data_IF_426412807258
#
_entry.id   IF_426412807258
#
_cell.length_a   1.000
_cell.length_b   1.000
_cell.length_c   1.000
_cell.angle_alpha   90.00
_cell.angle_beta   90.00
_cell.angle_gamma   90.00
#
_symmetry.space_group_name_H-M   'P 1'
#
loop_
_entity.id
_entity.type
_entity.pdbx_description
1 polymer ?
#
# COMPACT_ATOMS: atom_id res chain seq x y z
N UNK A 1 6.63 11.58 40.63
CA UNK A 1 7.69 12.28 39.75
C UNK A 1 6.66 12.65 38.64
N UNK A 2 5.84 13.60 38.83
CA UNK A 2 4.51 13.84 37.54
C UNK A 2 5.76 13.84 36.12
N UNK A 3 5.33 12.49 35.19
CA UNK A 3 5.65 13.15 33.58
C UNK A 3 5.89 14.84 33.48
N UNK A 4 6.68 15.21 33.14
CA UNK A 4 6.23 16.62 32.57
C UNK A 4 6.05 16.29 31.18
N UNK A 5 5.51 16.75 30.43
CA UNK A 5 5.10 15.93 29.13
C UNK A 5 6.08 17.14 28.56
N UNK A 6 7.21 16.48 27.71
CA UNK A 6 8.55 17.36 27.07
C UNK A 6 7.66 18.17 25.99
N UNK A 7 6.52 17.62 25.57
CA UNK A 7 5.71 18.22 23.90
C UNK A 7 4.01 18.44 24.39
N UNK A 8 4.02 19.47 23.79
CA UNK A 8 2.44 20.25 24.04
C UNK A 8 1.99 20.36 22.28
N UNK A 9 0.52 19.98 21.89
CA UNK A 9 -0.25 20.51 21.07
C UNK A 9 0.01 21.61 20.29
N UNK A 10 0.06 22.58 20.93
CA UNK A 10 -0.25 24.15 20.58
C UNK A 10 1.76 24.46 20.35
N UNK A 11 2.20 23.88 20.77
CA UNK A 11 3.89 23.95 20.88
C UNK A 11 4.20 23.42 19.32
N UNK A 12 3.87 22.06 18.63
CA UNK A 12 4.31 22.03 17.91
C UNK A 12 3.44 21.92 16.35
N UNK A 13 1.72 22.44 16.84
CA UNK A 13 1.05 23.09 15.85
C UNK A 13 1.68 24.15 15.04
N UNK A 14 2.33 25.08 16.30
CA UNK A 14 3.02 26.75 15.98
C UNK A 14 4.16 26.27 15.43
N UNK A 15 4.61 25.12 15.54
CA UNK A 15 6.31 24.75 14.93
C UNK A 15 5.88 24.57 13.20
N UNK A 16 5.11 23.96 13.30
CA UNK A 16 4.78 23.48 11.71
C UNK A 16 3.84 24.93 11.28
N UNK A 17 2.71 25.39 11.97
CA UNK A 17 2.39 27.09 11.23
C UNK A 17 3.75 28.39 10.51
N UNK A 18 4.88 28.00 11.11
CA UNK A 18 6.07 28.32 10.56
C UNK A 18 6.89 27.77 9.62
N UNK A 19 6.56 26.43 9.57
CA UNK A 19 6.88 25.80 8.27
C UNK A 19 8.56 25.01 9.13
N UNK A 20 8.62 24.95 10.24
CA UNK A 20 9.54 24.37 11.08
C UNK A 20 8.90 22.64 11.07
N UNK A 21 9.84 22.03 10.41
CA UNK A 21 9.50 20.63 10.57
C UNK A 21 10.28 19.96 12.30
N UNK A 22 9.10 19.17 12.67
CA UNK A 22 9.24 18.68 13.75
C UNK A 22 9.85 17.79 14.07
N UNK A 23 11.05 17.41 15.06
CA UNK A 23 11.69 16.19 15.02
C UNK A 23 11.19 15.14 15.03
N UNK A 24 11.85 13.78 14.59
CA UNK A 24 11.43 12.44 15.14
C UNK A 24 10.58 11.83 16.52
N UNK A 25 11.21 12.65 17.37
CA UNK A 25 10.71 12.40 18.95
C UNK A 25 9.37 13.69 18.96
N UNK A 26 9.51 14.29 18.64
CA UNK A 26 8.03 15.08 18.23
C UNK A 26 6.69 14.87 17.31
N UNK A 27 7.32 13.93 16.19
CA UNK A 27 6.39 13.32 15.29
C UNK A 27 5.80 12.39 16.00
N UNK A 28 6.80 11.50 16.52
CA UNK A 28 6.05 10.06 17.47
C UNK A 28 5.92 9.96 18.37
N UNK A 29 5.92 11.15 19.83
CA UNK A 29 5.00 11.65 20.68
C UNK A 29 3.86 11.76 20.24
N UNK A 30 3.57 12.70 19.16
CA UNK A 30 2.77 13.17 18.77
C UNK A 30 1.41 11.95 18.25
N UNK A 31 1.96 10.79 17.75
CA UNK A 31 1.39 10.02 16.92
C UNK A 31 0.90 9.13 17.72
N UNK A 32 2.03 9.22 18.80
CA UNK A 32 1.74 8.18 20.26
C UNK A 32 0.46 8.82 20.73
N UNK A 33 0.32 10.25 21.13
CA UNK A 33 -0.55 10.42 21.75
C UNK A 33 -2.05 10.08 21.21
N UNK A 34 -2.15 9.92 20.31
CA UNK A 34 -3.33 9.71 18.92
C UNK A 34 -3.21 8.15 19.00
N UNK A 35 -2.57 7.44 19.22
CA UNK A 35 -2.95 5.89 19.16
C UNK A 35 -3.42 5.73 20.67
N UNK A 36 -3.05 6.24 21.86
CA UNK A 36 -3.37 6.29 23.30
C UNK A 36 -4.90 6.82 23.27
N UNK A 37 -5.47 7.87 22.40
CA UNK A 37 -6.53 8.45 22.61
C UNK A 37 -6.44 9.58 23.53
N UNK A 38 -4.97 10.06 23.57
CA UNK A 38 -5.01 11.32 24.78
C UNK A 38 -5.03 12.68 23.89
N UNK A 39 -5.41 12.71 22.77
CA UNK A 39 -5.67 14.18 22.19
C UNK A 39 -7.17 14.50 21.81
N UNK A 40 -7.59 15.81 22.17
CA UNK A 40 -9.02 15.89 21.78
C UNK A 40 -9.22 16.11 19.97
N UNK A 41 -10.36 15.98 19.47
CA UNK A 41 -9.69 16.18 17.77
C UNK A 41 -9.61 17.66 17.63
N UNK A 42 -10.05 18.45 18.13
CA UNK A 42 -9.70 20.41 17.47
C UNK A 42 -7.96 20.30 18.14
N UNK A 43 -7.17 20.07 19.01
CA UNK A 43 -6.13 19.92 18.44
C UNK A 43 -5.19 19.15 17.78
N UNK A 44 -5.94 17.77 17.52
CA UNK A 44 -5.64 16.61 16.22
C UNK A 44 -5.64 18.03 15.16
N UNK A 45 -7.21 17.80 14.86
CA UNK A 45 -7.25 18.65 13.59
C UNK A 45 -6.40 20.13 13.07
N UNK A 46 -6.34 20.44 14.10
CA UNK A 46 -4.92 22.16 13.72
C UNK A 46 -3.72 21.42 13.53
N UNK A 47 -3.34 20.52 14.66
CA UNK A 47 -2.17 19.80 13.71
C UNK A 47 -1.59 18.88 12.28
N UNK A 48 -2.87 18.35 11.57
CA UNK A 48 -2.93 17.77 10.95
C UNK A 48 -3.21 18.39 9.57
N UNK A 49 -3.78 19.58 9.85
CA UNK A 49 -3.89 20.82 8.97
C UNK A 49 -2.70 21.47 8.93
N UNK A 50 -1.86 21.70 10.22
CA UNK A 50 -0.74 22.59 9.94
C UNK A 50 0.39 21.45 9.34
N UNK A 51 0.54 20.42 9.43
CA UNK A 51 1.21 19.56 8.69
C UNK A 51 1.00 18.95 7.43
N UNK A 52 0.24 19.66 6.95
CA UNK A 52 -0.68 19.07 5.50
C UNK A 52 -0.34 20.32 4.67
N UNK A 53 -0.64 21.30 5.34
CA UNK A 53 -0.06 23.12 4.92
C UNK A 53 1.45 22.97 4.47
N UNK A 54 2.21 22.50 5.50
CA UNK A 54 3.80 22.74 5.68
C UNK A 54 4.50 21.46 4.22
N UNK A 55 3.50 20.61 4.24
CA UNK A 55 4.49 19.31 3.62
C UNK A 55 5.00 18.11 4.57
N UNK A 56 4.73 17.13 4.83
CA UNK A 56 5.58 15.98 6.02
C UNK A 56 6.75 15.52 5.17
N UNK A 57 7.95 15.44 5.76
CA UNK A 57 9.12 15.43 5.28
C UNK A 57 9.49 13.86 5.93
N UNK A 58 10.92 13.39 5.35
CA UNK A 58 10.83 11.49 5.27
C UNK A 58 11.01 11.59 6.45
N UNK A 59 11.39 12.01 7.72
CA UNK A 59 11.32 11.42 9.12
C UNK A 59 10.32 12.00 9.71
N UNK A 60 9.96 12.87 9.47
CA UNK A 60 8.53 12.83 10.33
C UNK A 60 7.02 11.72 9.96
N UNK A 61 7.04 11.82 8.27
CA UNK A 61 6.49 10.64 7.91
C UNK A 61 7.12 9.22 8.54
N UNK A 62 8.34 8.82 8.58
CA UNK A 62 8.87 7.95 9.13
C UNK A 62 8.50 7.58 10.97
N UNK A 63 8.58 8.49 11.75
CA UNK A 63 8.50 8.56 13.15
C UNK A 63 6.92 8.19 13.38
N UNK A 64 6.27 9.25 12.68
CA UNK A 64 4.48 8.92 13.02
C UNK A 64 4.09 7.54 12.46
N UNK A 65 4.56 7.03 11.42
CA UNK A 65 4.04 5.45 10.99
C UNK A 65 5.03 4.65 11.69
N UNK A 66 6.26 4.75 12.17
CA UNK A 66 6.82 3.54 13.68
C UNK A 66 6.18 3.70 14.99
N UNK A 67 5.57 5.00 15.13
CA UNK A 67 5.07 5.19 16.49
C UNK A 67 3.42 4.18 16.30
N UNK A 68 2.52 4.37 15.04
CA UNK A 68 1.44 3.92 14.22
C UNK A 68 2.03 2.01 14.75
N UNK A 69 3.05 1.51 13.96
CA UNK A 69 3.16 0.62 14.18
C UNK A 69 3.23 -0.16 15.44
N UNK A 70 3.90 0.88 16.61
CA UNK A 70 4.38 0.32 17.88
C UNK A 70 3.02 -0.10 18.66
N UNK A 71 1.36 0.71 18.01
CA UNK A 71 0.42 0.69 18.92
C UNK A 71 -0.24 -0.51 17.72
N UNK A 72 0.16 -1.32 16.71
CA UNK A 72 -0.74 -2.43 16.08
C UNK A 72 -0.73 -3.64 16.83
N UNK A 73 -1.31 -4.31 16.16
CA UNK A 73 -1.33 -5.95 16.55
C UNK A 73 -0.74 -6.39 15.35
N UNK A 74 0.67 -7.43 15.39
CA UNK A 74 1.82 -7.58 14.54
C UNK A 74 1.35 -9.19 13.83
N UNK A 75 1.84 -9.63 12.84
CA UNK A 75 1.97 -10.89 12.65
C UNK A 75 3.31 -10.68 11.99
N UNK A 76 3.92 -12.09 11.46
CA UNK A 76 5.07 -12.15 10.95
C UNK A 76 4.90 -12.89 9.31
N UNK A 77 5.07 -12.38 8.50
CA UNK A 77 5.52 -12.41 6.81
C UNK A 77 6.72 -12.89 7.17
N UNK A 78 6.28 -14.21 5.64
CA UNK A 78 7.54 -14.80 5.43
C UNK A 78 9.22 -14.65 4.56
N UNK A 79 10.38 -14.72 5.23
CA UNK A 79 11.24 -13.78 3.99
C UNK A 79 10.85 -13.74 2.90
N UNK A 80 10.71 -12.78 1.92
CA UNK A 80 10.47 -12.25 0.47
C UNK A 80 9.16 -11.69 0.37
N UNK A 81 8.12 -11.88 1.25
CA UNK A 81 6.99 -11.08 1.46
C UNK A 81 7.22 -10.07 0.83
N UNK A 82 5.91 -9.46 -0.05
CA UNK A 82 5.29 -8.09 -0.78
C UNK A 82 3.96 -7.60 -0.17
N UNK A 83 4.32 -6.42 0.14
CA UNK A 83 3.07 -5.66 0.20
C UNK A 83 2.92 -5.34 -1.11
N UNK A 84 1.74 -5.35 -1.67
CA UNK A 84 1.18 -4.33 -2.67
C UNK A 84 0.05 -3.58 -2.48
N UNK A 85 -0.03 -1.92 -2.37
CA UNK A 85 -1.15 -0.88 -1.79
C UNK A 85 -1.09 0.55 -2.40
N UNK A 86 -2.36 1.42 -2.72
CA UNK A 86 -2.41 2.22 -3.13
C UNK A 86 -2.90 3.20 -2.00
N UNK A 87 -2.60 4.44 -2.00
CA UNK A 87 -2.75 5.37 -1.23
C UNK A 87 -4.03 5.45 -0.68
N UNK A 88 -5.04 5.60 -2.18
CA UNK A 88 -6.63 5.51 -2.26
C UNK A 88 -6.22 7.41 -2.53
N UNK A 89 -7.12 7.79 -3.02
CA UNK A 89 -7.69 9.31 -2.95
C UNK A 89 -7.22 9.56 -4.99
N UNK A 90 -6.84 9.08 -5.47
CA UNK A 90 -6.93 9.93 -7.01
C UNK A 90 -8.66 9.44 -7.72
N UNK A 91 -9.33 9.33 -6.96
CA UNK A 91 -10.62 9.77 -7.55
C UNK A 91 -10.96 9.36 -8.96
N UNK A 92 -10.10 7.73 -9.52
CA UNK A 92 -10.26 7.51 -10.68
C UNK A 92 -11.18 6.29 -10.63
N UNK A 93 -11.76 5.82 -9.62
CA UNK A 93 -13.05 4.41 -9.05
C UNK A 93 -12.75 3.47 -9.78
N UNK A 94 -11.50 2.74 -9.73
CA UNK A 94 -11.01 1.59 -10.80
C UNK A 94 -11.24 0.42 -10.45
N UNK A 95 -11.21 -0.65 -10.56
CA UNK A 95 -10.94 -1.55 -10.11
C UNK A 95 -10.28 -1.98 -8.99
N UNK A 96 -10.28 -3.19 -8.67
CA UNK A 96 -9.01 -3.29 -8.20
C UNK A 96 -8.33 -3.56 -7.85
N UNK A 97 -7.36 -2.66 -8.75
CA UNK A 97 -5.82 -3.25 -9.30
C UNK A 97 -5.02 -3.99 -8.15
N UNK A 98 -4.31 -3.32 -6.96
CA UNK A 98 -3.76 -3.67 -6.51
C UNK A 98 -3.96 -5.34 -5.67
N UNK A 99 -5.43 -5.60 -5.67
CA UNK A 99 -5.70 -6.49 -4.93
C UNK A 99 -5.83 -7.69 -6.17
N UNK A 100 -6.07 -7.29 -7.57
CA UNK A 100 -6.16 -8.61 -8.09
C UNK A 100 -4.67 -8.83 -8.62
N UNK A 101 -3.54 -7.60 -8.58
CA UNK A 101 -2.13 -7.63 -8.75
C UNK A 101 -1.56 -8.89 -7.20
N UNK A 102 -1.99 -8.59 -6.12
CA UNK A 102 -1.77 -9.43 -5.30
C UNK A 102 -1.76 -11.41 -5.57
N UNK A 103 -3.26 -11.53 -6.33
CA UNK A 103 -3.02 -12.51 -6.53
C UNK A 103 -1.66 -12.95 -7.71
N UNK A 104 -2.00 -11.99 -8.67
CA UNK A 104 -0.85 -12.59 -9.64
C UNK A 104 0.75 -12.65 -9.32
N UNK A 105 0.87 -11.89 -8.19
CA UNK A 105 2.26 -11.85 -7.60
C UNK A 105 2.12 -13.30 -6.84
N UNK A 106 1.55 -13.65 -6.22
CA UNK A 106 1.33 -14.97 -5.11
C UNK A 106 1.30 -16.19 -6.25
N UNK A 107 0.35 -16.37 -7.65
CA UNK A 107 0.74 -17.04 -8.56
C UNK A 107 2.31 -17.15 -9.13
N UNK A 108 2.75 -16.27 -9.05
CA UNK A 108 4.45 -15.77 -9.50
C UNK A 108 5.12 -16.40 -8.31
N UNK A 109 4.53 -17.25 -7.59
CA UNK A 109 5.28 -17.95 -6.08
C UNK A 109 6.29 -16.95 -4.97
N UNK A 110 5.75 -15.55 -5.24
CA UNK A 110 6.04 -14.77 -4.50
C UNK A 110 4.65 -14.69 -3.45
N UNK A 111 5.26 -14.72 -1.56
CA UNK A 111 4.20 -14.74 -0.72
C UNK A 111 3.93 -13.10 -0.75
N UNK A 112 3.08 -12.84 -0.25
CA UNK A 112 1.91 -11.50 -0.38
C UNK A 112 1.50 -11.85 1.15
N UNK A 113 1.78 -10.10 1.95
CA UNK A 113 1.50 -9.88 3.08
C UNK A 113 0.26 -8.29 2.81
N UNK A 114 -0.78 -8.66 2.08
CA UNK A 114 -1.64 -7.23 1.64
C UNK A 114 -1.71 -6.74 3.14
N UNK A 115 -1.50 -5.57 2.99
CA UNK A 115 -2.21 -4.18 3.75
C UNK A 115 -3.58 -3.48 2.73
N UNK A 116 -4.37 -3.30 3.53
CA UNK A 116 -5.20 -2.66 2.98
C UNK A 116 -7.00 -2.35 3.98
N UNK A 117 -7.99 -1.61 3.40
CA UNK A 117 -8.93 -1.61 4.24
C UNK A 117 -10.10 -1.44 3.37
N UNK A 118 -11.44 -1.15 3.77
CA UNK A 118 -12.90 -0.94 3.21
C UNK A 118 -12.71 0.37 2.75
N UNK A 119 -13.03 0.86 1.17
CA UNK A 119 -13.70 1.62 0.41
C UNK A 119 -14.02 2.88 1.60
N UNK A 120 -13.93 3.62 1.58
CA UNK A 120 -13.81 5.52 2.47
C UNK A 120 -14.29 5.89 0.86
N UNK A 121 -13.94 6.16 -0.04
CA UNK A 121 -14.21 7.49 -0.84
C UNK A 121 -14.88 6.49 -2.45
N UNK A 122 -14.18 5.63 -2.69
CA UNK A 122 -14.61 4.20 -3.53
C UNK A 122 -16.16 3.45 -3.53
N UNK A 123 -16.27 3.11 -4.15
CA UNK A 123 -17.65 2.45 -4.37
C UNK A 123 -16.95 0.88 -3.65
N UNK A 124 -15.99 0.10 -3.78
CA UNK A 124 -15.10 -0.62 -3.65
C UNK A 124 -13.64 -0.63 -3.09
N UNK A 125 -13.66 -1.25 -1.64
CA UNK A 125 -12.68 -1.26 -1.08
C UNK A 125 -11.68 -2.51 -1.23
N UNK A 126 -10.53 -3.01 -1.35
CA UNK A 126 -9.92 -4.30 -1.18
C UNK A 126 -10.58 -5.30 -0.21
N UNK A 127 -11.03 -5.14 0.73
CA UNK A 127 -11.57 -5.57 2.02
C UNK A 127 -12.67 -6.54 1.24
N UNK A 128 -13.56 -5.26 0.60
CA UNK A 128 -15.07 -5.77 -0.14
C UNK A 128 -15.04 -6.69 -1.20
N UNK A 129 -14.01 -6.41 -2.16
CA UNK A 129 -13.75 -7.55 -3.30
C UNK A 129 -13.40 -8.68 -2.71
N UNK A 130 -12.51 -8.96 -1.64
CA UNK A 130 -12.21 -10.03 -0.97
C UNK A 130 -12.84 -11.09 -0.40
N UNK A 131 -13.77 -10.38 0.23
CA UNK A 131 -15.24 -10.94 0.74
C UNK A 131 -16.07 -11.37 -0.25
N UNK A 132 -16.39 -10.49 -1.32
CA UNK A 132 -16.89 -10.64 -2.45
C UNK A 132 -16.23 -11.91 -3.53
N UNK A 133 -14.83 -12.16 -3.42
CA UNK A 133 -14.18 -13.64 -3.87
C UNK A 133 -14.53 -14.66 -3.06
N UNK A 134 -15.10 -14.14 -1.92
CA UNK A 134 -15.27 -15.79 -1.03
C UNK A 134 -14.35 -15.57 -0.10
N UNK A 135 -13.36 -14.76 0.26
CA UNK A 135 -12.24 -14.42 1.06
C UNK A 135 -13.05 -14.75 2.75
N UNK A 136 -12.35 -14.88 3.56
CA UNK A 136 -12.87 -14.46 5.17
C UNK A 136 -12.08 -13.63 5.59
N UNK A 137 -12.56 -12.74 6.09
CA UNK A 137 -11.70 -10.97 6.76
C UNK A 137 -11.70 -11.05 8.41
N UNK A 138 -13.19 -11.59 8.71
CA UNK A 138 -13.45 -11.47 10.15
C UNK A 138 -12.55 -12.07 11.06
N UNK A 139 -11.74 -13.03 10.83
CA UNK A 139 -11.08 -13.41 11.81
C UNK A 139 -9.76 -13.13 12.58
N UNK A 140 -9.90 -13.78 13.79
CA UNK A 140 -8.51 -13.36 15.05
C UNK A 140 -7.31 -13.35 14.18
N UNK A 141 -6.35 -12.56 14.75
CA UNK A 141 -4.73 -12.09 13.85
C UNK A 141 -3.72 -13.73 13.69
N UNK A 142 -4.55 -14.12 15.18
CA UNK A 142 -3.76 -15.90 15.35
C UNK A 142 -3.81 -16.62 14.14
N UNK A 143 -5.68 -16.67 13.32
CA UNK A 143 -6.03 -16.80 12.07
C UNK A 143 -5.35 -16.36 10.71
N UNK A 144 -5.34 -15.01 11.05
CA UNK A 144 -4.83 -14.50 9.54
C UNK A 144 -3.33 -14.78 9.33
N UNK A 145 -2.43 -15.30 10.60
CA UNK A 145 -0.74 -15.72 10.58
C UNK A 145 -1.10 -17.10 9.83
N UNK A 146 -2.10 -18.00 10.05
CA UNK A 146 -1.94 -18.99 10.13
C UNK A 146 -2.40 -18.91 8.71
N UNK A 147 -3.48 -18.20 8.01
CA UNK A 147 -3.80 -18.45 6.22
C UNK A 147 -2.64 -18.28 5.42
N UNK A 148 -1.47 -17.08 6.26
CA UNK A 148 -0.49 -16.71 5.51
C UNK A 148 0.53 -17.61 5.60
N UNK A 149 0.43 -18.71 6.60
CA UNK A 149 1.60 -19.82 6.06
C UNK A 149 0.68 -20.99 5.43
N UNK A 150 -0.07 -20.88 5.47
CA UNK A 150 -0.86 -22.24 4.46
C UNK A 150 -1.34 -21.42 3.18
N UNK A 151 -0.94 -20.67 2.87
CA UNK A 151 -1.97 -20.07 1.61
C UNK A 151 -0.67 -18.93 1.02
N UNK A 152 0.46 -18.92 1.52
CA UNK A 152 1.11 -17.91 1.22
C UNK A 152 0.70 -16.72 0.36
N UNK A 153 -0.62 -15.99 1.32
CA UNK A 153 -0.86 -14.70 1.07
C UNK A 153 -2.00 -14.69 2.00
N UNK A 154 -2.23 -13.58 2.39
CA UNK A 154 -2.86 -12.95 3.59
C UNK A 154 -3.72 -11.27 3.28
N UNK A 155 -4.51 -10.85 4.28
CA UNK A 155 -4.82 -9.55 3.92
C UNK A 155 -4.82 -9.25 6.05
N UNK A 156 -3.91 -7.94 5.94
CA UNK A 156 -4.06 -7.90 6.93
C UNK A 156 -5.04 -5.81 7.22
N UNK A 157 -5.83 -6.54 7.73
CA UNK A 157 -7.43 -5.78 7.55
C UNK A 157 -6.57 -4.39 8.79
N UNK A 158 -7.11 -3.33 8.28
CA UNK A 158 -6.12 -2.66 8.62
C UNK A 158 -7.21 -2.22 9.83
N UNK A 159 -8.45 -2.11 10.25
CA UNK A 159 -9.22 -2.06 11.94
C UNK A 159 -9.05 -2.55 12.70
N UNK A 160 -8.34 -4.53 11.68
CA UNK A 160 -8.49 -5.43 13.09
C UNK A 160 -6.65 -4.91 13.73
N UNK A 161 -5.85 -4.67 12.69
CA UNK A 161 -4.52 -4.67 13.06
C UNK A 161 -3.80 -3.08 13.52
N UNK A 162 -5.19 -2.31 13.31
CA UNK A 162 -4.66 -0.87 13.65
C UNK A 162 -5.87 -0.64 14.42
N UNK A 163 -6.33 -0.55 15.41
CA UNK A 163 -7.61 -0.73 16.26
C UNK A 163 -7.66 0.54 17.10
N UNK A 164 -6.60 1.31 17.12
CA UNK A 164 -6.38 2.35 17.87
C UNK A 164 -6.27 3.59 16.72
N UNK A 165 -6.68 3.62 15.46
CA UNK A 165 -6.91 4.81 14.33
C UNK A 165 -8.13 5.23 14.84
N UNK A 166 -9.39 4.58 15.42
CA UNK A 166 -10.94 5.42 15.93
C UNK A 166 -10.64 6.37 16.93
N UNK A 167 -9.55 6.24 17.58
CA UNK A 167 -8.93 7.65 17.76
C UNK A 167 -8.59 9.19 16.94
N UNK A 168 -8.57 8.93 15.69
CA UNK A 168 -8.24 9.93 14.86
C UNK A 168 -9.62 10.00 14.20
N UNK A 169 -10.46 9.38 14.28
CA UNK A 169 -11.27 9.25 13.72
C UNK A 169 -12.32 10.49 13.52
N UNK A 170 -12.72 10.67 14.68
CA UNK A 170 -13.47 12.15 14.81
C UNK A 170 -12.82 13.71 14.22
N UNK A 171 -11.54 13.82 14.27
CA UNK A 171 -10.81 14.73 13.94
C UNK A 171 -10.67 15.01 12.03
N UNK A 172 -10.81 14.08 11.75
CA UNK A 172 -10.56 13.28 10.03
C UNK A 172 -11.78 13.68 9.68
N UNK A 173 -13.15 12.85 9.98
CA UNK A 173 -14.36 13.16 9.92
C UNK A 173 -15.05 14.21 9.63
N UNK A 174 -14.43 15.20 10.41
CA UNK A 174 -14.53 16.57 10.53
C UNK A 174 -13.78 17.51 9.41
N UNK A 175 -12.50 17.11 9.19
CA UNK A 175 -11.74 17.39 8.33
C UNK A 175 -12.15 17.64 6.83
N UNK A 176 -12.58 16.46 6.41
CA UNK A 176 -13.18 16.26 5.31
C UNK A 176 -11.55 16.11 4.16
N UNK A 177 -10.80 16.75 4.90
CA UNK A 177 -9.87 16.60 3.43
C UNK A 177 -8.50 15.67 3.80
N UNK A 178 -7.57 15.48 2.68
CA UNK A 178 -6.83 14.67 2.77
C UNK A 178 -5.76 15.14 4.17
N UNK A 179 -5.19 14.24 5.00
CA UNK A 179 -3.92 14.62 5.91
C UNK A 179 -2.62 13.87 5.85
N UNK A 180 -1.97 13.36 6.22
CA UNK A 180 -0.49 12.48 6.78
C UNK A 180 -1.67 11.36 6.88
N UNK A 181 -2.94 10.88 7.19
CA UNK A 181 -2.76 9.59 7.78
C UNK A 181 -3.71 8.46 6.05
N UNK A 182 -3.63 9.69 5.16
CA UNK A 182 -3.61 9.15 3.64
C UNK A 182 -2.80 8.33 3.12
N UNK A 183 -1.17 8.91 3.77
CA UNK A 183 -0.21 8.05 3.27
C UNK A 183 0.64 7.75 4.13
N UNK A 184 0.26 7.49 5.28
CA UNK A 184 0.80 6.54 6.71
C UNK A 184 0.26 4.95 6.31
N UNK A 185 -1.12 4.71 5.78
CA UNK A 185 -1.47 3.09 5.38
C UNK A 185 -0.31 2.10 4.98
N UNK A 186 0.04 2.82 3.77
CA UNK A 186 1.32 1.74 2.27
C UNK A 186 2.38 1.65 3.52
N UNK A 187 2.75 2.74 4.37
CA UNK A 187 4.16 2.26 5.23
C UNK A 187 4.27 1.73 6.93
N UNK A 188 2.76 1.32 7.09
CA UNK A 188 2.53 0.64 8.10
C UNK A 188 2.23 -0.50 8.16
N UNK A 189 2.19 -1.51 7.23
CA UNK A 189 2.10 -3.08 6.83
C UNK A 189 2.37 -3.26 7.95
N UNK A 190 1.39 -4.42 8.80
CA UNK A 190 1.93 -4.67 10.22
C UNK A 190 2.63 -6.42 10.48
N UNK A 191 2.16 -7.07 9.36
CA UNK A 191 3.11 -8.14 8.99
C UNK A 191 4.94 -8.41 8.85
N UNK A 192 5.31 -6.67 9.45
CA UNK A 192 6.80 -6.79 9.31
C UNK A 192 7.74 -6.85 7.66
N UNK A 193 6.76 -7.07 6.50
CA UNK A 193 7.00 -7.15 5.11
C UNK A 193 8.61 -5.91 5.32
N UNK A 194 9.04 -6.80 4.37
CA UNK A 194 10.74 -5.70 4.12
C UNK A 194 10.55 -5.25 2.55
N UNK A 195 9.40 -5.39 1.61
CA UNK A 195 9.23 -5.63 0.19
C UNK A 195 8.24 -4.55 -0.36
N UNK A 196 7.88 -3.47 -1.10
CA UNK A 196 6.99 -3.08 -0.83
C UNK A 196 6.54 -2.45 -2.25
N UNK A 197 5.29 -2.93 -2.76
CA UNK A 197 4.93 -2.02 -4.42
C UNK A 197 3.91 -1.12 -3.86
N UNK A 198 4.09 0.31 -3.79
CA UNK A 198 3.23 1.44 -3.70
C UNK A 198 2.80 2.30 -4.18
N UNK A 199 1.53 2.17 -4.61
CA UNK A 199 0.70 3.20 -5.59
C UNK A 199 0.70 4.90 -4.73
N UNK A 200 0.80 5.88 -5.50
CA UNK A 200 0.46 7.14 -4.61
C UNK A 200 0.41 7.89 -5.34
N UNK A 201 -1.27 8.49 -5.07
CA UNK A 201 -1.90 9.53 -5.70
C UNK A 201 -1.48 11.17 -5.57
N UNK A 202 -0.76 11.24 -4.29
CA UNK A 202 -0.22 12.63 -3.68
C UNK A 202 1.24 12.65 -4.43
N UNK A 203 1.51 13.74 -5.21
CA UNK A 203 2.78 13.35 -5.89
C UNK A 203 4.04 14.13 -4.98
N UNK A 204 3.57 15.06 -4.04
CA UNK A 204 4.72 15.83 -3.01
C UNK A 204 4.58 14.15 -2.26
N UNK A 205 3.82 13.13 -1.92
CA UNK A 205 4.13 12.37 -1.16
C UNK A 205 5.24 10.97 -1.80
N UNK A 206 5.21 10.81 -2.84
CA UNK A 206 6.09 9.90 -3.61
C UNK A 206 7.44 9.76 -2.63
N UNK A 207 7.99 11.00 -2.91
CA UNK A 207 9.67 10.88 -3.18
C UNK A 207 9.64 10.90 -1.69
N UNK A 208 8.72 10.84 -0.38
CA UNK A 208 8.48 11.43 1.05
C UNK A 208 8.24 9.61 1.52
N UNK A 209 7.57 8.85 1.04
CA UNK A 209 7.18 7.26 1.13
C UNK A 209 8.42 6.66 0.69
N UNK A 210 9.17 6.66 -0.73
CA UNK A 210 10.55 6.31 -1.08
C UNK A 210 11.32 6.47 0.10
N UNK A 211 11.76 7.62 0.36
CA UNK A 211 12.66 8.22 1.44
C UNK A 211 12.70 7.09 2.68
N UNK A 212 11.10 7.22 3.36
CA UNK A 212 10.56 6.25 4.10
C UNK A 212 11.16 4.65 4.01
N UNK A 213 11.11 3.91 3.07
CA UNK A 213 11.19 2.78 2.93
C UNK A 213 13.03 2.85 2.52
N UNK A 214 13.66 3.91 1.88
CA UNK A 214 15.17 3.80 2.00
C UNK A 214 15.97 3.94 3.21
N UNK A 215 15.44 5.15 4.37
CA UNK A 215 16.21 5.07 5.50
C UNK A 215 15.49 3.60 6.67
N UNK A 216 14.42 3.03 6.24
CA UNK A 216 14.30 1.44 6.84
C UNK A 216 15.29 0.07 6.06
N UNK A 217 15.90 0.71 5.05
CA UNK A 217 16.39 -0.50 4.52
C UNK A 217 15.16 -1.70 3.75
N UNK A 218 14.82 -0.79 3.78
CA UNK A 218 13.65 -1.77 2.15
C UNK A 218 13.95 -1.83 0.93
N UNK A 219 13.23 -2.75 0.06
CA UNK A 219 12.95 -2.80 -1.09
C UNK A 219 11.70 -2.18 -1.63
N UNK A 220 11.87 -1.10 -2.13
CA UNK A 220 10.16 -0.43 -2.77
C UNK A 220 10.25 -0.22 -4.03
N UNK A 221 8.99 -0.03 -5.04
CA UNK A 221 8.61 0.55 -6.03
C UNK A 221 8.06 1.24 -5.41
N UNK A 222 8.13 2.53 -5.87
CA UNK A 222 6.72 3.65 -5.13
C UNK A 222 6.59 4.13 -6.98
N UNK A 223 4.87 4.16 -6.66
CA UNK A 223 4.47 4.28 -8.30
C UNK A 223 3.32 5.27 -8.40
N UNK A 224 3.30 6.27 -9.41
CA UNK A 224 2.43 7.58 -9.67
C UNK A 224 2.17 7.51 -11.18
N UNK A 225 0.90 7.02 -11.27
CA UNK A 225 0.31 7.56 -13.18
C UNK A 225 0.25 9.16 -13.17
N UNK A 226 1.33 9.81 -14.01
CA UNK A 226 1.06 11.22 -14.38
C UNK A 226 -0.35 11.68 -14.67
N UNK A 227 -1.58 10.78 -14.97
CA UNK A 227 -2.71 10.94 -15.13
C UNK A 227 -3.07 11.23 -13.68
N UNK A 228 -2.34 11.00 -12.48
CA UNK A 228 -2.97 11.06 -11.00
C UNK A 228 -3.60 9.71 -10.59
N UNK A 229 -3.27 8.59 -11.42
CA UNK A 229 -3.43 7.16 -10.75
C UNK A 229 -2.59 6.57 -9.50
N UNK A 230 -2.72 5.83 -8.38
CA UNK A 230 -2.33 5.55 -7.72
C UNK A 230 -1.75 3.97 -8.07
N UNK A 231 -1.36 4.08 -9.35
CA UNK A 231 -1.18 2.97 -10.02
C UNK A 231 -0.11 3.13 -10.95
N UNK A 232 0.34 2.17 -11.54
CA UNK A 232 1.30 2.26 -12.90
C UNK A 232 0.52 2.07 -13.90
N UNK A 233 0.06 3.36 -14.38
CA UNK A 233 -0.85 3.83 -15.89
C UNK A 233 -0.84 2.93 -16.98
N UNK A 234 -1.57 3.02 -17.27
CA UNK A 234 -1.98 1.75 -18.76
C UNK A 234 -2.77 3.35 -19.70
N UNK A 235 -2.47 4.33 -19.25
CA UNK A 235 -2.90 5.48 -20.49
C UNK A 235 -2.01 6.40 -20.76
N UNK A 236 -1.15 6.76 -19.45
CA UNK A 236 -0.15 8.01 -20.09
C UNK A 236 1.06 7.04 -18.86
N UNK A 237 2.32 8.05 -18.86
CA UNK A 237 3.59 7.26 -18.36
C UNK A 237 3.19 7.65 -17.20
N UNK A 238 4.15 6.75 -16.18
CA UNK A 238 4.19 6.99 -14.66
C UNK A 238 5.73 7.11 -14.25
N UNK A 239 5.53 7.93 -13.12
CA UNK A 239 6.82 8.17 -12.09
C UNK A 239 7.22 6.89 -11.29
N UNK A 240 8.52 6.59 -11.14
CA UNK A 240 8.92 5.40 -10.42
C UNK A 240 9.96 5.71 -9.67
N UNK A 241 9.80 5.73 -8.05
CA UNK A 241 10.79 5.57 -7.42
C UNK A 241 11.61 4.44 -6.58
N UNK A 242 12.49 3.38 -7.58
CA UNK A 242 12.89 2.21 -7.14
C UNK A 242 13.59 2.92 -5.75
N UNK A 243 13.08 1.90 -4.68
CA UNK A 243 14.28 1.54 -3.46
C UNK A 243 14.94 0.21 -3.45
N UNK A 244 16.23 0.70 -3.30
CA UNK A 244 17.14 -0.61 -3.24
C UNK A 244 18.70 0.04 -2.55
N UNK A 245 18.73 -0.83 -1.49
CA UNK A 245 19.80 -0.92 -0.89
C UNK A 245 19.78 0.60 -0.27
N UNK A 246 18.92 1.22 0.21
CA UNK A 246 18.94 2.63 0.93
C UNK A 246 19.13 3.79 -0.04
N UNK A 247 18.93 3.46 -1.13
CA UNK A 247 19.20 4.68 -2.63
C UNK A 247 17.75 4.19 -2.97
N UNK A 248 17.22 5.79 -3.44
CA UNK A 248 16.25 6.16 -4.13
C UNK A 248 16.46 6.68 -5.60
N UNK A 249 16.45 5.54 -6.38
CA UNK A 249 16.74 5.79 -8.44
C UNK A 249 15.25 6.65 -8.38
N UNK A 250 14.91 7.03 -9.76
CA UNK A 250 14.07 7.85 -9.89
C UNK A 250 14.03 7.04 -11.60
N UNK A 251 12.75 6.58 -12.14
CA UNK A 251 12.67 5.99 -13.60
C UNK A 251 10.95 6.76 -13.89
N UNK A 252 11.07 6.83 -15.72
CA UNK A 252 9.77 7.27 -16.08
C UNK A 252 9.54 5.84 -17.18
N UNK A 253 8.05 5.38 -16.50
CA UNK A 253 7.74 3.82 -17.23
C UNK A 253 6.77 4.33 -18.49
N UNK A 254 6.41 3.85 -19.57
CA UNK A 254 5.12 4.15 -19.86
C UNK A 254 4.82 2.43 -20.37
N UNK A 255 3.53 2.18 -20.58
CA UNK A 255 2.96 0.52 -21.26
C UNK A 255 3.93 0.31 -22.70
N UNK A 256 4.21 1.32 -23.25
CA UNK A 256 5.02 0.40 -24.59
C UNK A 256 6.78 -0.05 -24.24
N UNK A 257 6.98 0.23 -23.24
CA UNK A 257 8.09 -0.25 -22.80
C UNK A 257 8.19 -1.71 -22.47
N UNK A 258 7.05 -2.12 -22.20
CA UNK A 258 6.82 -3.63 -21.83
C UNK A 258 5.74 -4.22 -22.95
N UNK A 259 5.96 -4.46 -23.94
CA UNK A 259 4.85 -4.70 -25.08
C UNK A 259 3.13 -4.54 -25.14
N UNK A 260 2.79 -3.35 -23.88
CA UNK A 260 1.29 -3.23 -23.60
C UNK A 260 0.96 -2.07 -24.21
N UNK A 261 -0.31 -2.10 -24.96
CA UNK A 261 -0.78 -1.00 -25.61
C UNK A 261 -1.93 -0.10 -24.67
N UNK A 262 -1.42 1.61 -24.77
CA UNK A 262 -2.32 2.38 -23.97
C UNK A 262 -3.93 1.80 -24.44
N UNK A 263 -4.60 2.37 -23.08
CA UNK A 263 -5.55 2.51 -23.42
C UNK A 263 -6.46 3.28 -21.85
N UNK A 264 -7.67 3.84 -22.46
CA UNK A 264 -8.37 5.12 -21.49
C UNK A 264 -8.38 4.81 -20.06
N UNK A 265 -8.06 5.48 -19.12
CA UNK A 265 -8.36 4.72 -17.80
C UNK A 265 -9.92 4.67 -17.54
N UNK A 266 -10.87 4.75 -18.17
CA UNK A 266 -12.23 4.28 -18.38
C UNK A 266 -12.17 2.96 -18.81
N UNK A 267 -11.81 2.54 -19.04
CA UNK A 267 -11.68 0.79 -19.19
C UNK A 267 -10.97 0.19 -18.11
N UNK A 268 -10.84 1.32 -16.92
CA UNK A 268 -10.27 0.54 -15.55
C UNK A 268 -11.31 0.41 -14.69
N UNK A 269 -12.43 1.37 -15.33
CA UNK A 269 -13.63 2.12 -14.49
C UNK A 269 -14.60 0.31 -13.68
N UNK A 270 -14.56 0.76 -12.37
CA UNK A 270 -15.00 0.09 -11.38
C UNK A 270 -15.84 0.12 -11.07
N UNK A 271 -16.91 -0.62 -10.14
CA UNK A 271 -18.15 -0.86 -9.76
C UNK A 271 -18.12 -1.00 -8.14
N UNK A 272 -19.52 -1.57 -7.59
CA UNK A 272 -19.53 -2.08 -6.60
C UNK A 272 -18.84 -3.42 -6.18
N UNK A 273 -19.04 -3.69 -5.32
CA UNK A 273 -17.76 -4.97 -5.06
C UNK A 273 -18.49 -6.45 -5.65
N UNK A 274 -19.16 -6.82 -6.32
CA UNK A 274 -19.81 -7.55 -6.81
C UNK A 274 -19.24 -7.70 -8.13
N UNK A 275 -19.65 -6.42 -8.42
CA UNK A 275 -18.85 -5.71 -10.44
C UNK A 275 -17.05 -6.21 -9.89
N UNK A 276 -16.61 -5.67 -9.59
CA UNK A 276 -15.12 -5.66 -9.01
C UNK A 276 -14.71 -7.50 -8.80
N UNK A 277 -15.65 -7.77 -8.18
CA UNK A 277 -14.80 -9.59 -8.62
C UNK A 277 -15.05 -10.16 -9.10
N UNK A 278 -16.65 -9.85 -10.06
CA UNK A 278 -16.89 -10.44 -11.10
C UNK A 278 -15.62 -10.16 -12.50
N UNK A 279 -15.19 -8.86 -12.24
CA UNK A 279 -13.89 -8.67 -12.96
C UNK A 279 -12.67 -9.56 -12.50
N UNK A 280 -12.67 -9.15 -11.60
CA UNK A 280 -11.49 -10.44 -10.89
C UNK A 280 -11.73 -11.56 -11.23
N UNK A 281 -12.61 -12.55 -11.59
CA UNK A 281 -12.43 -13.93 -12.16
C UNK A 281 -12.34 -13.66 -12.91
N UNK A 282 -13.04 -13.16 -14.60
CA UNK A 282 -13.19 -12.51 -15.83
C UNK A 282 -11.16 -12.89 -15.49
N UNK A 283 -10.63 -11.71 -15.31
CA UNK A 283 -9.32 -11.35 -15.17
C UNK A 283 -8.66 -13.31 -15.02
N UNK A 284 -8.73 -14.21 -13.78
CA UNK A 284 -7.93 -15.13 -13.43
C UNK A 284 -8.46 -16.11 -14.61
N UNK A 285 -9.79 -16.06 -15.52
CA UNK A 285 -10.28 -17.27 -16.40
C UNK A 285 -9.50 -16.87 -17.34
N UNK A 286 -8.77 -15.60 -17.30
CA UNK A 286 -7.77 -15.37 -19.15
C UNK A 286 -8.27 -14.56 -19.76
N UNK A 287 -9.00 -13.77 -19.36
CA UNK A 287 -9.91 -12.86 -20.26
C UNK A 287 -8.26 -11.41 -20.35
N UNK A 288 -8.32 -11.59 -21.59
CA UNK A 288 -7.67 -10.39 -21.91
C UNK A 288 -7.71 -8.97 -22.01
N UNK A 289 -6.95 -7.81 -22.26
CA UNK A 289 -7.51 -6.26 -22.33
C UNK A 289 -6.98 -5.44 -21.10
N UNK A 290 -7.69 -4.77 -21.49
CA UNK A 290 -6.63 -2.93 -20.63
C UNK A 290 -6.35 -3.87 -18.91
N UNK A 291 -7.70 -4.43 -18.19
CA UNK A 291 -7.64 -4.21 -16.70
C UNK A 291 -6.58 -5.48 -16.61
N UNK A 292 -6.62 -6.58 -17.67
CA UNK A 292 -5.32 -7.40 -17.72
C UNK A 292 -4.02 -7.06 -17.41
N UNK A 293 -3.49 -5.60 -18.52
CA UNK A 293 -2.37 -5.31 -18.88
C UNK A 293 -2.20 -4.73 -17.67
N UNK A 294 -3.14 -3.97 -17.42
CA UNK A 294 -3.27 -2.68 -15.89
C UNK A 294 -2.71 -3.69 -14.32
N UNK A 295 -2.83 -4.78 -14.27
CA UNK A 295 -2.88 -5.78 -13.41
C UNK A 295 -1.48 -6.13 -13.81
N UNK A 296 -1.05 -6.97 -14.61
CA UNK A 296 0.30 -7.32 -15.13
C UNK A 296 1.27 -6.30 -14.60
N UNK A 297 1.03 -4.95 -15.00
CA UNK A 297 1.96 -4.27 -14.95
C UNK A 297 2.35 -3.54 -14.02
N UNK A 298 1.51 -3.61 -12.83
CA UNK A 298 1.35 -3.43 -11.24
C UNK A 298 1.78 -4.77 -10.23
N UNK A 299 1.77 -5.70 -10.80
CA UNK A 299 2.00 -6.83 -10.61
C UNK A 299 3.42 -6.95 -10.29
N UNK A 300 3.97 -6.75 -11.86
CA UNK A 300 5.62 -6.74 -11.84
C UNK A 300 6.00 -5.51 -11.07
N UNK A 301 5.62 -4.74 -10.91
CA UNK A 301 6.62 -4.30 -9.77
C UNK A 301 6.55 -4.51 -8.44
N UNK A 302 5.45 -5.25 -8.29
CA UNK A 302 5.29 -6.50 -6.46
C UNK A 302 6.36 -6.86 -6.62
N UNK A 303 6.49 -7.95 -7.88
CA UNK A 303 7.64 -9.03 -8.08
C UNK A 303 8.92 -8.30 -7.97
N UNK A 304 9.51 -6.99 -9.08
CA UNK A 304 10.45 -6.54 -8.76
C UNK A 304 11.15 -5.91 -7.17
N UNK A 305 10.34 -5.50 -6.70
CA UNK A 305 10.02 -5.09 -5.57
C UNK A 305 10.93 -6.28 -4.34
N UNK A 306 10.38 -7.36 -4.36
CA UNK A 306 10.41 -8.78 -3.57
C UNK A 306 11.90 -9.14 -3.76
N UNK A 307 12.01 -8.87 -5.20
CA UNK A 307 13.21 -9.54 -5.52
C UNK A 307 14.91 -8.64 -5.20
N UNK A 308 14.48 -7.42 -5.15
CA UNK A 308 15.24 -6.12 -4.59
C UNK A 308 15.75 -6.47 -3.38
N UNK A 309 15.16 -7.72 -2.52
CA UNK A 309 15.52 -7.69 -1.15
C UNK A 309 16.88 -9.00 -1.24
N UNK A 310 16.69 -9.54 -2.24
CA UNK A 310 17.89 -10.35 -2.51
C UNK A 310 19.47 -10.16 -2.67
N UNK A 311 20.49 -10.52 -2.26
CA UNK A 311 21.54 -10.00 -1.88
C UNK A 311 21.78 -10.20 -3.43
N UNK A 312 22.23 -11.38 -4.08
CA UNK A 312 22.81 -12.02 -4.88
C UNK A 312 21.81 -12.17 -6.48
N UNK A 313 20.93 -11.23 -6.27
CA UNK A 313 19.67 -10.89 -7.43
C UNK A 313 20.12 -10.43 -8.53
N UNK A 314 19.74 -10.78 -9.66
CA UNK A 314 19.88 -10.15 -10.89
C UNK A 314 20.31 -8.60 -10.80
N UNK A 315 20.95 -7.85 -9.64
CA UNK A 315 21.53 -6.52 -9.15
C UNK A 315 22.44 -5.72 -10.26
N UNK A 316 23.06 -6.88 -11.40
CA UNK A 316 23.42 -6.26 -12.57
C UNK A 316 22.00 -5.53 -13.29
N UNK A 317 21.30 -6.16 -13.34
CA UNK A 317 20.46 -5.91 -14.99
C UNK A 317 19.52 -4.42 -14.00
N UNK A 318 19.13 -3.83 -15.13
CA UNK A 318 18.51 -2.02 -15.55
C UNK A 318 17.48 -2.41 -14.88
N UNK A 319 16.68 -1.16 -13.76
CA UNK A 319 15.11 -1.71 -13.70
C UNK A 319 13.99 -2.02 -14.71
N UNK A 320 14.48 -1.66 -15.71
CA UNK A 320 13.32 -1.89 -17.15
C UNK A 320 14.00 -3.57 -17.08
N UNK A 321 15.18 -3.65 -17.10
CA UNK A 321 14.98 -5.21 -17.57
C UNK A 321 14.54 -6.26 -16.70
N UNK A 322 14.74 -5.98 -15.50
CA UNK A 322 13.88 -6.87 -14.37
C UNK A 322 12.55 -6.28 -14.48
N UNK A 323 11.95 -5.30 -14.96
CA UNK A 323 10.71 -4.78 -14.70
C UNK A 323 9.81 -5.79 -16.28
N UNK A 324 10.35 -5.85 -16.87
CA UNK A 324 10.14 -6.46 -18.80
C UNK A 324 10.32 -8.33 -18.04
N UNK A 325 10.93 -8.82 -16.98
CA UNK A 325 10.97 -10.30 -16.66
C UNK A 325 10.11 -10.30 -16.17
N UNK A 326 9.62 -9.42 -14.73
CA UNK A 326 8.93 -9.35 -13.79
C UNK A 326 7.36 -9.51 -14.23
N UNK A 327 6.91 -8.75 -16.18
CA UNK A 327 5.62 -8.47 -16.65
C UNK A 327 5.50 -9.93 -17.23
N UNK A 328 6.65 -10.91 -17.64
CA UNK A 328 6.80 -12.17 -18.39
C UNK A 328 6.07 -13.16 -17.17
N UNK A 329 6.70 -12.66 -16.12
CA UNK A 329 6.44 -13.91 -14.99
C UNK A 329 4.72 -13.77 -14.30
N UNK A 330 4.51 -12.53 -14.20
CA UNK A 330 3.06 -11.92 -14.09
C UNK A 330 1.79 -12.44 -14.96
N UNK A 331 2.55 -12.28 -16.39
CA UNK A 331 1.46 -13.10 -18.02
C UNK A 331 1.39 -14.31 -17.56
N UNK A 332 2.70 -15.18 -17.36
CA UNK A 332 2.39 -16.96 -16.93
C UNK A 332 1.72 -16.76 -15.59
N UNK A 333 2.04 -16.52 -14.42
CA UNK A 333 1.12 -16.42 -13.85
C UNK A 333 -0.64 -16.66 -13.77
N UNK A 334 -0.73 -15.64 -14.54
CA UNK A 334 -2.30 -15.64 -14.93
C UNK A 334 -2.39 -17.04 -16.33
N UNK A 335 -1.49 -17.06 -17.10
CA UNK A 335 -1.72 -18.35 -18.46
C UNK A 335 -1.85 -19.60 -17.84
N UNK A 336 -0.88 -19.66 -16.80
CA UNK A 336 -0.65 -20.92 -16.13
C UNK A 336 -2.19 -21.39 -14.99
N UNK A 337 -2.48 -20.56 -14.69
CA UNK A 337 -3.93 -20.56 -13.78
C UNK A 337 -3.43 -20.71 -12.09
N UNK A 338 -2.32 -20.27 -12.20
CA UNK A 338 -1.44 -20.27 -10.98
C UNK A 338 -2.28 -19.19 -10.00
N UNK A 339 -2.80 -17.93 -10.30
CA UNK A 339 -3.12 -16.98 -9.74
C UNK A 339 -4.24 -17.17 -9.14
N UNK A 340 -5.04 -18.05 -10.30
CA UNK A 340 -6.45 -18.69 -9.47
C UNK A 340 -6.09 -19.59 -8.64
N UNK A 341 -5.54 -20.39 -8.54
CA UNK A 341 -5.17 -21.76 -7.26
C UNK A 341 -4.44 -20.75 -6.76
N UNK A 342 -4.10 -19.32 -6.11
CA UNK A 342 -3.43 -19.03 -5.48
C UNK A 342 -4.99 -18.39 -4.55
N UNK A 343 -5.37 -17.75 -5.37
CA UNK A 343 -7.12 -17.59 -4.64
C UNK A 343 -7.92 -18.36 -3.89
N UNK A 344 -8.05 -19.85 -4.52
CA UNK A 344 -8.99 -21.17 -3.99
C UNK A 344 -7.67 -20.91 -2.66
N UNK A 345 -6.71 -21.33 -3.14
CA UNK A 345 -6.35 -21.46 -1.84
C UNK A 345 -6.10 -20.76 -0.73
N UNK A 346 -6.49 -19.67 -0.79
CA UNK A 346 -6.25 -18.49 -0.26
C UNK A 346 -8.23 -18.20 0.70
N UNK A 347 -9.31 -18.57 -0.23
CA UNK A 347 -10.56 -18.81 0.25
C UNK A 347 -10.77 -19.96 0.77
N UNK A 348 -9.72 -21.08 0.92
CA UNK A 348 -10.16 -22.61 1.23
C UNK A 348 -9.52 -22.59 2.78
N UNK A 349 -8.24 -21.94 3.18
CA UNK A 349 -7.18 -21.40 4.06
C UNK A 349 -8.22 -20.61 5.14
N UNK A 350 -9.03 -18.99 4.86
CA UNK A 350 -9.58 -18.59 5.64
C UNK A 350 -10.92 -18.75 5.72
N UNK A 351 -11.41 -20.12 5.21
CA UNK A 351 -12.77 -20.48 5.12
C UNK A 351 -12.59 -21.68 6.66
N UNK A 352 -11.81 -22.85 6.68
CA UNK A 352 -11.13 -23.43 7.33
C UNK A 352 -10.60 -22.91 8.87
N UNK A 353 -10.46 -21.73 8.70
CA UNK A 353 -9.95 -20.90 10.02
C UNK A 353 -10.79 -20.67 11.16
#
# INVERSE_FOLDING_TARGET
MTDQEIYTWPALTTALTKGRDLTSDEAWWAMGQVMRGKVDPVPLAGFLVALQAKGAVVHEANALASSMLEHSTTITAPQGAVDIVGTGGDGAHTVNVSTMASLVIRGAGIPVAKHGNRAVSSKSGSADVLEALGVRLDLPVAHVQRVLDEAGISFCFAQVFHPSMKHAAPARGGLKLPTVFNVLGPITNPAGVRAHSVGVAFEEMAPVIAGVFADRGASAVVVRGRDGLDELSIAVESDVWEVHGGIVTTHVVKPEDFGLSRASIDALRGGDPSYNAQVARDLLAGKTGPVRDAVVLNAASGIVAAEGLEQDSDACLAFMDRMRIAVKRAEASLDSGAAQAALDRWVTASQSA
#
